data_IF_235175486061
#
_entry.id   IF_235175486061
#
_cell.length_a   1.000
_cell.length_b   1.000
_cell.length_c   1.000
_cell.angle_alpha   90.00
_cell.angle_beta   90.00
_cell.angle_gamma   90.00
#
_symmetry.space_group_name_H-M   'P 1'
#
loop_
_entity.id
_entity.type
_entity.pdbx_description
1 polymer ?
#
# COMPACT_ATOMS: atom_id res chain seq x y z
N UNK A 1 17.81 -1.37 -20.76
CA UNK A 1 17.25 -0.36 -19.77
C UNK A 1 16.03 -0.61 -18.76
N UNK A 2 16.46 -0.98 -17.86
CA UNK A 2 15.14 -1.39 -16.60
C UNK A 2 14.29 -0.79 -16.07
N UNK A 3 12.60 -0.02 -16.56
CA UNK A 3 11.81 1.16 -16.12
C UNK A 3 11.86 0.72 -14.81
N UNK A 4 11.35 1.44 -13.93
CA UNK A 4 10.61 1.12 -13.11
C UNK A 4 9.23 2.35 -12.45
N UNK A 5 8.35 2.12 -11.80
CA UNK A 5 7.65 2.49 -11.32
C UNK A 5 7.07 2.62 -9.58
N UNK A 6 7.11 3.91 -9.13
CA UNK A 6 7.12 3.74 -7.70
C UNK A 6 5.26 4.49 -7.29
N UNK A 7 4.33 4.09 -6.37
CA UNK A 7 3.49 4.76 -6.33
C UNK A 7 3.04 4.54 -4.88
N UNK A 8 3.07 6.20 -4.21
CA UNK A 8 3.05 6.10 -3.25
C UNK A 8 1.56 5.87 -2.48
N UNK A 9 1.75 5.23 -1.10
CA UNK A 9 0.49 5.45 -0.43
C UNK A 9 -0.47 6.81 -0.50
N UNK A 10 -1.48 6.80 0.46
CA UNK A 10 -2.59 7.73 0.55
C UNK A 10 -3.81 7.67 0.58
N UNK A 11 -4.15 6.15 0.83
CA UNK A 11 -5.64 5.74 0.94
C UNK A 11 -6.42 6.49 -0.09
N UNK A 12 -7.29 7.71 0.33
CA UNK A 12 -8.02 7.93 -0.97
C UNK A 12 -7.74 8.98 -1.77
N UNK A 13 -6.39 9.73 -1.49
CA UNK A 13 -5.33 10.08 -2.45
C UNK A 13 -5.09 9.19 -3.76
N UNK A 14 -5.08 7.89 -3.50
CA UNK A 14 -4.58 6.73 -4.59
C UNK A 14 -5.87 6.93 -5.77
N UNK A 15 -6.96 7.52 -5.62
CA UNK A 15 -7.55 8.20 -6.92
C UNK A 15 -6.65 8.70 -7.72
N UNK A 16 -6.07 9.47 -7.27
CA UNK A 16 -5.15 9.76 -8.37
C UNK A 16 -3.85 9.27 -9.43
N UNK A 17 -3.16 8.26 -8.39
CA UNK A 17 -2.61 7.26 -8.76
C UNK A 17 -3.50 6.21 -9.61
N UNK A 18 -4.72 5.57 -9.22
CA UNK A 18 -5.15 5.08 -10.53
C UNK A 18 -6.23 6.03 -11.56
N UNK A 19 -5.83 7.14 -11.47
CA UNK A 19 -6.12 7.95 -13.04
C UNK A 19 -5.25 7.36 -13.79
N UNK A 20 -3.85 8.21 -13.06
CA UNK A 20 -2.61 8.05 -14.07
C UNK A 20 -2.24 6.85 -14.81
N UNK A 21 -2.22 5.90 -13.59
CA UNK A 21 -2.26 4.29 -14.33
C UNK A 21 -3.15 3.94 -15.16
N UNK A 22 -4.61 4.39 -15.18
CA UNK A 22 -5.20 4.01 -16.09
C UNK A 22 -4.97 4.49 -17.60
N UNK A 23 -4.69 5.59 -17.44
CA UNK A 23 -3.94 6.37 -18.62
C UNK A 23 -2.91 5.98 -19.20
N UNK A 24 -2.26 5.08 -18.22
CA UNK A 24 -0.79 3.90 -19.16
C UNK A 24 -0.76 3.08 -19.55
N UNK A 25 -2.42 2.36 -18.77
CA UNK A 25 -2.64 1.57 -19.55
C UNK A 25 -3.96 1.70 -21.20
N UNK A 26 -4.27 2.79 -20.86
CA UNK A 26 -4.70 3.71 -22.07
C UNK A 26 -4.00 3.81 -23.42
N UNK A 27 -2.60 4.08 -23.16
CA UNK A 27 -1.85 4.40 -23.53
C UNK A 27 -0.60 3.01 -24.08
N UNK A 28 -1.07 1.77 -23.48
CA UNK A 28 -0.19 0.52 -23.03
C UNK A 28 1.08 0.79 -22.79
N UNK A 29 1.16 1.78 -21.95
CA UNK A 29 2.87 1.88 -21.45
C UNK A 29 3.00 1.10 -20.18
N UNK A 30 4.09 0.59 -20.01
CA UNK A 30 4.34 -0.64 -19.31
C UNK A 30 5.67 -0.39 -18.55
N UNK A 31 5.86 -0.87 -17.63
CA UNK A 31 7.18 -0.44 -16.19
C UNK A 31 7.29 -2.30 -16.56
N UNK A 32 8.80 -2.15 -16.18
CA UNK A 32 9.54 -3.39 -16.00
C UNK A 32 9.18 -4.18 -14.44
N UNK A 33 9.23 -3.08 -13.61
CA UNK A 33 9.25 -3.19 -12.22
C UNK A 33 8.03 -1.80 -11.85
N UNK A 34 7.43 -2.34 -10.04
CA UNK A 34 6.47 -1.64 -10.04
C UNK A 34 6.32 -1.77 -8.39
N UNK A 35 6.44 -0.88 -7.68
CA UNK A 35 6.27 -1.15 -6.43
C UNK A 35 5.23 0.03 -5.57
N UNK A 36 4.42 -0.89 -4.68
CA UNK A 36 3.64 0.09 -4.17
C UNK A 36 3.47 -0.08 -2.67
N UNK A 37 2.78 1.18 -2.50
CA UNK A 37 2.65 1.29 -0.67
C UNK A 37 1.58 1.61 -0.34
N UNK A 38 0.48 1.23 0.50
CA UNK A 38 -0.37 1.10 0.80
C UNK A 38 -2.03 1.50 -0.44
N UNK A 39 -2.74 2.59 -0.12
CA UNK A 39 -3.37 2.25 -1.77
C UNK A 39 -2.43 2.33 -3.08
N UNK A 40 -0.80 2.63 -2.85
CA UNK A 40 -0.33 2.23 -4.11
C UNK A 40 -0.14 0.61 -4.18
N UNK A 41 0.01 -0.11 -3.05
CA UNK A 41 -0.12 -1.52 -3.59
C UNK A 41 -1.08 -1.89 -4.39
N UNK A 42 -2.54 -1.50 -3.72
CA UNK A 42 -3.66 -1.84 -4.56
C UNK A 42 -3.63 -1.67 -6.20
N UNK A 43 -3.21 -0.52 -5.96
CA UNK A 43 -2.88 0.02 -7.70
C UNK A 43 -2.05 -0.78 -8.34
N UNK A 44 -0.77 -1.01 -7.73
CA UNK A 44 0.08 -1.96 -8.54
C UNK A 44 -0.57 -3.13 -9.08
N UNK A 45 -1.14 -4.10 -7.66
CA UNK A 45 -1.74 -5.34 -8.39
C UNK A 45 -2.99 -5.01 -9.17
N UNK A 46 -3.56 -4.18 -9.31
CA UNK A 46 -4.81 -3.78 -10.50
C UNK A 46 -4.51 -3.47 -11.76
N UNK A 47 -2.84 -2.98 -11.51
CA UNK A 47 -2.38 -2.22 -13.21
C UNK A 47 -1.76 -3.55 -13.45
N UNK A 48 -1.09 -4.18 -12.31
CA UNK A 48 -0.76 -5.46 -13.44
C UNK A 48 -1.63 -6.71 -13.94
N UNK A 49 -2.90 -6.14 -13.66
CA UNK A 49 -4.10 -7.54 -13.74
C UNK A 49 -5.09 -6.57 -15.11
N UNK A 50 -4.32 -5.55 -15.20
CA UNK A 50 -4.85 -4.85 -16.11
C UNK A 50 -6.31 -4.48 -16.40
N UNK A 51 -6.95 -3.96 -14.86
CA UNK A 51 -8.13 -4.24 -14.56
C UNK A 51 -8.38 -2.13 -14.05
N UNK A 52 -8.50 -2.09 -15.51
CA UNK A 52 -8.79 -0.47 -15.34
C UNK A 52 -10.11 0.15 -14.96
N UNK A 53 -10.22 1.21 -13.81
CA UNK A 53 -11.57 1.41 -12.88
C UNK A 53 -11.17 0.79 -11.42
N UNK A 54 -10.69 -0.56 -11.47
CA UNK A 54 -10.66 -1.21 -10.66
C UNK A 54 -10.64 -0.87 -9.10
N UNK A 55 -9.51 0.06 -9.30
CA UNK A 55 -9.03 1.03 -7.78
C UNK A 55 -10.33 1.78 -7.63
N UNK A 56 -10.44 2.81 -8.30
CA UNK A 56 -11.87 3.71 -8.36
C UNK A 56 -12.96 3.08 -7.61
N UNK A 57 -13.14 2.24 -8.27
CA UNK A 57 -14.26 1.24 -7.82
C UNK A 57 -13.96 1.08 -6.17
N UNK A 58 -12.92 0.06 -6.08
CA UNK A 58 -12.64 -0.30 -4.24
C UNK A 58 -12.58 1.02 -3.83
N UNK A 59 -11.85 2.15 -3.55
CA UNK A 59 -11.50 3.08 -3.13
C UNK A 59 -13.01 3.98 -3.01
N UNK A 60 -13.89 4.01 -3.85
CA UNK A 60 -15.09 4.75 -3.38
C UNK A 60 -16.68 4.13 -3.10
N UNK A 61 -16.37 2.70 -2.72
CA UNK A 61 -17.80 2.17 -2.34
C UNK A 61 -17.99 1.89 -1.04
N UNK A 62 -19.87 2.43 -1.32
CA UNK A 62 -20.46 3.34 -0.40
C UNK A 62 -21.87 2.19 -0.48
N UNK A 63 -22.43 2.95 0.12
CA UNK A 63 -24.16 1.80 0.54
C UNK A 63 -23.52 0.76 1.29
N UNK A 64 -24.26 0.01 0.64
CA UNK A 64 -24.33 -1.65 0.87
C UNK A 64 -22.57 -2.22 0.80
N UNK A 65 -21.72 -1.70 0.01
CA UNK A 65 -20.46 -1.92 0.15
C UNK A 65 -19.26 -1.32 0.44
N UNK A 66 -19.92 -0.44 1.49
CA UNK A 66 -19.21 0.81 2.47
C UNK A 66 -18.37 -0.35 3.20
N UNK A 67 -17.05 -0.40 3.22
CA UNK A 67 -16.12 -0.84 4.29
C UNK A 67 -15.08 0.24 5.06
N UNK A 68 -15.94 1.49 5.54
CA UNK A 68 -15.36 2.59 6.53
C UNK A 68 -16.37 3.13 6.91
N UNK A 69 -15.84 3.89 7.98
CA UNK A 69 -17.13 5.04 9.00
C UNK A 69 -18.06 4.34 9.77
N UNK A 70 -18.84 5.02 10.31
CA UNK A 70 -19.58 4.22 11.77
C UNK A 70 -20.15 3.70 11.38
N UNK A 71 -21.08 3.85 10.24
CA UNK A 71 -22.24 2.32 10.09
C UNK A 71 -21.21 1.07 10.08
N UNK A 72 -20.25 1.11 8.94
CA UNK A 72 -19.68 -0.40 9.03
C UNK A 72 -18.99 -0.56 10.51
N UNK A 73 -18.51 0.80 11.63
CA UNK A 73 -18.28 0.26 12.96
C UNK A 73 -19.18 -0.39 13.86
N UNK A 74 -20.46 0.27 13.56
CA UNK A 74 -21.57 -0.40 14.16
C UNK A 74 -21.56 -2.07 13.77
N UNK A 75 -21.14 -2.20 12.21
CA UNK A 75 -21.42 -3.31 11.90
C UNK A 75 -20.58 -4.81 12.06
N UNK A 76 -19.82 -4.46 11.95
CA UNK A 76 -18.21 -5.04 11.52
C UNK A 76 -17.54 -5.13 13.32
N UNK A 77 -18.03 -4.02 13.67
CA UNK A 77 -16.50 -3.25 14.88
C UNK A 77 -15.13 -2.80 14.54
N UNK A 78 -15.27 -2.41 13.07
CA UNK A 78 -13.92 -2.04 12.13
C UNK A 78 -14.31 -0.69 12.02
N UNK A 79 -13.08 0.28 11.97
CA UNK A 79 -13.62 1.77 11.56
C UNK A 79 -13.15 1.67 9.92
N UNK A 80 -11.93 0.66 9.61
CA UNK A 80 -11.74 0.54 8.31
C UNK A 80 -11.54 -1.35 7.89
N UNK A 81 -12.78 -1.75 6.83
CA UNK A 81 -12.67 -3.12 7.01
C UNK A 81 -11.99 -3.58 5.55
N UNK A 82 -10.85 -3.91 6.47
CA UNK A 82 -9.67 -4.46 5.28
C UNK A 82 -10.14 -6.01 4.72
N UNK A 83 -10.62 -6.59 5.52
CA UNK A 83 -11.30 -8.32 5.39
C UNK A 83 -12.22 -7.98 3.58
N UNK A 84 -13.23 -7.07 3.67
CA UNK A 84 -13.94 -6.61 2.97
C UNK A 84 -13.20 -5.81 1.82
N UNK A 85 -12.36 -4.65 1.85
CA UNK A 85 -11.61 -4.04 1.02
C UNK A 85 -11.23 -5.16 0.23
N UNK A 86 -10.17 -5.89 0.72
CA UNK A 86 -9.14 -6.68 -0.23
C UNK A 86 -9.92 -8.24 -0.47
N UNK A 87 -10.37 -8.68 0.59
CA UNK A 87 -10.55 -10.22 0.05
C UNK A 87 -12.13 -10.47 -0.29
N UNK A 88 -13.38 -9.71 0.19
CA UNK A 88 -14.29 -9.94 -0.32
C UNK A 88 -14.48 -9.40 -1.54
N UNK A 89 -14.39 -8.06 -2.24
CA UNK A 89 -13.99 -7.30 -3.08
C UNK A 89 -13.46 -7.90 -4.01
N UNK A 90 -12.68 -8.59 -4.03
CA UNK A 90 -11.70 -9.61 -4.70
C UNK A 90 -12.34 -10.68 -5.06
N UNK A 91 -13.24 -11.46 -4.30
CA UNK A 91 -13.88 -12.73 -4.70
C UNK A 91 -15.30 -12.58 -5.11
N UNK A 92 -16.14 -11.33 -5.22
CA UNK A 92 -17.24 -10.94 -5.28
C UNK A 92 -17.94 -10.03 -5.75
N UNK A 93 -17.59 -8.64 -5.24
CA UNK A 93 -18.12 -7.40 -5.64
C UNK A 93 -17.40 -6.50 -7.13
N UNK A 94 -16.08 -7.28 -6.93
CA UNK A 94 -15.10 -6.87 -8.37
C UNK A 94 -13.99 -7.79 -8.48
N UNK A 95 -14.20 -9.07 -9.11
CA UNK A 95 -13.18 -10.00 -9.23
C UNK A 95 -12.07 -9.67 -9.25
N UNK A 96 -11.10 -10.05 -8.73
CA UNK A 96 -9.64 -9.97 -9.12
C UNK A 96 -9.19 -10.89 -9.89
N UNK A 97 -8.30 -10.38 -11.05
CA UNK A 97 -8.37 -10.98 -12.06
C UNK A 97 -7.00 -11.52 -12.18
N UNK A 98 -6.58 -12.13 -10.90
CA UNK A 98 -5.26 -12.98 -10.45
C UNK A 98 -4.99 -13.97 -11.57
N UNK A 99 -5.76 -14.49 -12.33
CA UNK A 99 -4.03 -14.53 -13.59
C UNK A 99 -3.66 -13.56 -14.38
N UNK A 100 -4.10 -12.89 -14.78
CA UNK A 100 -3.58 -11.67 -15.67
C UNK A 100 -3.20 -11.34 -14.55
N UNK A 101 -2.59 -10.71 -13.11
CA UNK A 101 -1.93 -10.48 -12.42
C UNK A 101 -0.22 -11.36 -12.52
N UNK A 102 -0.62 -12.13 -12.41
CA UNK A 102 0.34 -13.62 -12.52
C UNK A 102 1.01 -13.39 -13.59
N UNK A 103 0.67 -13.82 -14.85
CA UNK A 103 0.59 -13.65 -16.53
C UNK A 103 1.25 -12.42 -16.74
N UNK A 104 1.83 -11.17 -16.02
CA UNK A 104 2.26 -9.75 -16.07
C UNK A 104 3.55 -10.20 -16.45
N UNK A 105 4.07 -9.27 -17.03
CA UNK A 105 5.96 -9.68 -17.35
C UNK A 105 6.73 -8.69 -16.71
N UNK A 106 5.57 -7.64 -15.48
CA UNK A 106 6.25 -6.95 -14.40
C UNK A 106 6.51 -7.39 -13.61
N UNK A 107 7.80 -7.24 -12.93
CA UNK A 107 8.31 -7.44 -11.40
C UNK A 107 7.17 -6.58 -10.70
N UNK A 108 6.93 -7.10 -9.12
CA UNK A 108 6.07 -6.23 -8.66
C UNK A 108 6.41 -6.55 -6.97
N UNK A 109 7.08 -5.50 -6.31
CA UNK A 109 7.13 -5.41 -5.27
C UNK A 109 5.53 -4.47 -4.45
N UNK A 110 5.56 -5.19 -3.05
CA UNK A 110 4.47 -4.57 -1.91
C UNK A 110 5.17 -4.10 -0.62
N UNK A 111 5.16 -2.93 -0.57
CA UNK A 111 5.34 -2.74 0.69
C UNK A 111 5.24 -2.77 2.16
N UNK A 112 5.68 -3.40 3.31
CA UNK A 112 5.26 -3.48 4.30
C UNK A 112 6.17 -2.70 5.57
N UNK A 113 5.69 -2.49 6.68
CA UNK A 113 6.58 -2.49 7.90
C UNK A 113 6.23 -3.65 8.43
N UNK A 114 7.64 -4.35 8.72
CA UNK A 114 7.33 -5.06 9.67
C UNK A 114 7.60 -4.85 10.96
N UNK A 115 6.27 -5.12 12.20
CA UNK A 115 6.17 -4.84 13.64
C UNK A 115 7.25 -5.46 14.21
N UNK A 116 8.01 -6.32 14.24
CA UNK A 116 8.65 -7.21 15.17
C UNK A 116 10.53 -6.42 14.85
N UNK A 117 10.46 -5.77 13.40
CA UNK A 117 12.13 -5.01 13.51
C UNK A 117 11.91 -3.92 13.12
N UNK A 118 10.42 -3.18 12.88
CA UNK A 118 10.50 -2.09 12.52
C UNK A 118 11.01 -1.43 11.19
N UNK A 119 11.26 -2.16 10.31
CA UNK A 119 11.52 -2.10 9.18
C UNK A 119 10.18 -2.44 7.94
N UNK A 120 11.28 -1.60 6.81
CA UNK A 120 10.36 -2.19 5.61
C UNK A 120 10.68 -3.25 4.51
N UNK A 121 9.64 -3.96 4.13
CA UNK A 121 9.86 -5.48 4.01
C UNK A 121 9.05 -5.51 2.34
N UNK A 122 9.75 -5.71 1.15
CA UNK A 122 9.59 -5.90 0.03
C UNK A 122 8.39 -7.47 -0.51
N UNK A 123 7.14 -7.05 -0.35
CA UNK A 123 6.61 -8.75 -1.25
C UNK A 123 6.53 -9.01 -1.94
N UNK A 124 7.39 -9.69 -2.73
CA UNK A 124 7.01 -9.89 -4.55
C UNK A 124 6.37 -10.61 -4.61
N UNK A 125 6.20 -10.36 -6.09
CA UNK A 125 5.02 -11.16 -6.50
C UNK A 125 4.87 -12.71 -6.63
N UNK A 126 3.81 -13.45 -5.99
CA UNK A 126 3.66 -15.28 -6.41
C UNK A 126 2.57 -15.17 -6.93
N UNK A 127 2.68 -16.83 -7.31
CA UNK A 127 1.47 -17.73 -7.90
C UNK A 127 0.14 -18.07 -6.47
N UNK A 128 0.63 -17.35 -5.55
CA UNK A 128 -0.13 -17.92 -4.34
C UNK A 128 -1.02 -16.24 -3.63
N UNK A 129 -2.39 -16.45 -4.52
CA UNK A 129 -3.58 -15.96 -4.07
C UNK A 129 -3.56 -14.70 -3.00
N UNK A 130 -3.98 -16.05 -2.29
CA UNK A 130 -4.56 -15.50 -0.90
C UNK A 130 -2.99 -14.77 -0.07
N UNK A 131 -1.46 -15.26 -0.16
CA UNK A 131 -0.94 -14.52 0.24
C UNK A 131 -0.59 -13.19 -0.15
N UNK A 132 -1.00 -13.19 -1.77
CA UNK A 132 -0.94 -11.33 -2.53
C UNK A 132 -1.53 -10.49 -2.09
N UNK A 133 -3.14 -11.09 -1.53
CA UNK A 133 -4.04 -10.53 -0.98
C UNK A 133 -3.47 -9.96 -0.14
N UNK A 134 -3.08 -11.14 0.98
CA UNK A 134 -3.28 -10.48 2.32
C UNK A 134 -1.69 -9.23 2.90
N UNK A 135 -0.47 -9.38 1.66
CA UNK A 135 0.31 -8.56 1.48
C UNK A 135 -0.25 -7.12 1.34
N UNK A 136 -1.62 -7.06 0.44
CA UNK A 136 -2.07 -5.66 -0.21
C UNK A 136 -3.07 -5.45 1.21
N UNK A 137 -3.30 -6.03 2.33
CA UNK A 137 -4.23 -5.81 3.04
C UNK A 137 -3.41 -5.78 3.94
N UNK A 138 -2.05 -5.83 4.55
CA UNK A 138 -0.66 -5.76 5.64
C UNK A 138 -0.29 -4.49 4.88
N UNK A 139 -0.05 -3.79 3.62
CA UNK A 139 0.44 -2.43 2.88
C UNK A 139 -0.95 -1.57 3.98
N UNK A 140 -2.05 -1.80 3.19
CA UNK A 140 -2.79 -1.13 3.80
C UNK A 140 -3.65 -0.83 5.23
N UNK A 141 -3.00 -1.58 6.17
CA UNK A 141 -3.50 -1.79 7.48
C UNK A 141 -2.57 -0.42 8.50
N UNK A 142 -3.36 0.59 8.27
CA UNK A 142 -3.06 1.54 9.00
C UNK A 142 -3.11 1.80 10.79
N UNK A 143 -1.88 1.68 11.32
CA UNK A 143 -2.34 1.85 12.93
C UNK A 143 -3.25 2.45 13.39
N UNK A 144 -4.60 2.02 14.71
CA UNK A 144 -5.19 2.76 14.99
C UNK A 144 -6.24 2.24 14.47
N UNK A 145 -6.35 2.51 13.01
CA UNK A 145 -7.98 2.05 12.38
C UNK A 145 -8.01 0.25 12.07
N UNK A 146 -6.71 -0.23 12.27
CA UNK A 146 -6.52 -1.61 12.22
C UNK A 146 -5.47 -2.16 12.77
N UNK A 147 -5.79 -3.88 12.93
CA UNK A 147 -4.99 -4.59 13.51
C UNK A 147 -3.50 -5.20 12.62
N UNK A 148 -2.17 -4.94 13.74
CA UNK A 148 -1.47 -6.16 12.50
C UNK A 148 -2.26 -7.27 11.67
N UNK A 149 -1.50 -7.35 10.87
CA UNK A 149 -1.86 -8.52 10.07
C UNK A 149 -0.81 -9.68 9.93
N UNK A 150 -1.14 -10.69 9.83
CA UNK A 150 0.25 -12.04 9.93
C UNK A 150 0.19 -12.15 8.69
N UNK A 151 1.22 -12.24 8.47
CA UNK A 151 1.73 -12.84 6.70
C UNK A 151 3.08 -13.97 7.30
N UNK A 152 3.36 -14.90 6.57
CA UNK A 152 4.53 -15.59 6.65
C UNK A 152 5.07 -15.81 7.93
N UNK A 153 4.42 -15.66 9.17
CA UNK A 153 4.52 -15.87 10.51
C UNK A 153 5.20 -14.55 10.78
N UNK A 154 5.11 -13.38 10.02
CA UNK A 154 5.71 -12.06 11.02
C UNK A 154 4.29 -11.34 10.94
N UNK A 155 4.13 -10.29 11.71
CA UNK A 155 3.35 -9.42 11.91
C UNK A 155 3.79 -7.88 11.13
N UNK A 156 2.75 -7.65 10.14
CA UNK A 156 2.85 -6.46 8.90
C UNK A 156 1.73 -5.47 9.74
N UNK A 157 2.35 -3.87 9.50
CA UNK A 157 1.50 -2.92 9.27
C UNK A 157 1.94 -2.06 8.03
N UNK A 158 0.91 -1.09 7.61
CA UNK A 158 1.02 -0.36 6.15
C UNK A 158 2.21 0.00 6.03
N UNK A 159 2.99 0.15 4.91
CA UNK A 159 4.40 0.13 4.62
C UNK A 159 4.67 1.60 4.59
N UNK A 160 4.28 2.41 4.30
CA UNK A 160 4.37 4.02 4.45
C UNK A 160 4.81 4.22 5.52
N UNK A 161 4.73 3.69 6.90
CA UNK A 161 5.57 3.78 8.18
C UNK A 161 6.91 3.76 8.25
N UNK A 162 7.83 3.17 7.18
CA UNK A 162 9.11 2.65 7.40
C UNK A 162 9.53 3.18 6.04
N UNK A 163 8.94 2.71 4.30
CA UNK A 163 9.23 3.40 3.17
C UNK A 163 8.21 3.99 3.06
N UNK A 164 7.80 5.01 2.78
CA UNK A 164 6.32 6.08 1.83
C UNK A 164 6.58 5.76 0.50
N UNK A 165 8.24 5.81 0.18
CA UNK A 165 8.38 6.60 -1.72
C UNK A 165 9.63 5.62 -1.60
N UNK A 166 9.81 3.99 -1.96
CA UNK A 166 10.65 3.35 -2.01
C UNK A 166 11.49 3.64 -3.48
N UNK A 167 11.86 5.06 -4.04
CA UNK A 167 13.22 4.83 -4.96
C UNK A 167 13.83 3.78 -4.65
N UNK A 168 14.46 4.32 -3.58
CA UNK A 168 15.73 3.82 -3.23
C UNK A 168 15.64 2.18 -3.47
N UNK A 169 14.35 1.34 -3.26
CA UNK A 169 14.49 -0.01 -3.50
C UNK A 169 14.34 -0.12 -5.19
N UNK A 170 13.37 0.92 -5.65
CA UNK A 170 13.73 0.19 -7.29
C UNK A 170 14.65 0.43 -8.04
N UNK A 171 15.80 1.71 -7.31
CA UNK A 171 17.05 1.51 -7.97
C UNK A 171 18.10 0.11 -7.59
N UNK A 172 17.88 -0.32 -6.62
CA UNK A 172 18.24 -1.65 -5.92
C UNK A 172 18.47 -2.41 -6.21
N UNK A 173 16.95 -2.98 -7.19
CA UNK A 173 16.54 -3.73 -8.21
C UNK A 173 16.98 -3.76 -9.37
N UNK A 174 17.75 -2.61 -9.46
CA UNK A 174 18.42 -2.23 -11.00
C UNK A 174 17.76 -1.62 -11.92
N UNK A 175 16.40 -0.39 -11.67
CA UNK A 175 16.08 0.57 -12.62
C UNK A 175 17.22 1.18 -13.11
N UNK A 176 17.00 1.90 -13.92
CA UNK A 176 18.47 2.67 -14.56
C UNK A 176 17.15 4.22 -14.46
N UNK A 177 15.57 3.91 -14.68
CA UNK A 177 14.99 4.82 -14.87
C UNK A 177 13.79 4.74 -13.90
N UNK A 178 13.10 5.55 -13.03
CA UNK A 178 11.71 5.89 -12.25
C UNK A 178 11.28 6.86 -11.95
N UNK A 179 9.23 6.58 -12.57
CA UNK A 179 8.91 7.57 -12.28
C UNK A 179 8.29 7.19 -10.75
N UNK A 180 7.77 7.99 -10.53
CA UNK A 180 7.52 8.45 -8.97
C UNK A 180 5.58 9.34 -9.21
N UNK A 181 4.59 8.41 -8.65
CA UNK A 181 3.25 8.70 -8.79
C UNK A 181 3.11 9.24 -7.06
N UNK A 182 3.36 10.57 -6.68
CA UNK A 182 3.29 11.02 -5.41
C UNK A 182 1.77 11.57 -5.40
N UNK A 183 1.04 11.05 -3.97
CA UNK A 183 -0.61 11.17 -3.68
C UNK A 183 -0.03 12.59 -2.70
N UNK A 184 1.11 13.32 -2.12
CA UNK A 184 0.77 14.28 -1.39
C UNK A 184 1.29 15.47 -2.56
N UNK A 185 0.94 16.91 -2.03
CA UNK A 185 2.01 17.89 -2.23
C UNK A 185 3.09 18.05 -1.41
N UNK A 186 4.15 18.52 -2.43
CA UNK A 186 5.87 18.46 -1.64
C UNK A 186 5.44 19.12 -0.05
N UNK A 187 4.72 20.33 0.17
CA UNK A 187 4.95 20.76 1.51
C UNK A 187 3.86 19.82 2.15
N UNK A 188 3.21 18.93 2.16
CA UNK A 188 2.41 18.04 2.99
C UNK A 188 3.14 17.18 3.61
N UNK A 189 3.28 16.85 4.92
CA UNK A 189 3.83 16.03 6.04
C UNK A 189 2.94 14.79 6.08
N UNK A 190 3.48 13.53 6.22
CA UNK A 190 2.46 12.71 6.39
C UNK A 190 2.07 12.17 8.35
N UNK A 191 1.48 12.03 8.58
CA UNK A 191 0.81 11.78 9.96
C UNK A 191 2.27 11.60 10.62
N UNK A 192 1.75 12.72 11.98
CA UNK A 192 2.79 13.06 12.75
C UNK A 192 1.95 11.92 14.52
N UNK A 193 2.83 10.48 14.32
CA UNK A 193 2.12 9.73 15.55
C UNK A 193 2.44 10.23 16.84
N UNK A 194 4.13 11.04 16.71
CA UNK A 194 4.19 11.66 18.48
C UNK A 194 3.16 12.96 18.89
N UNK A 195 2.03 13.08 17.75
CA UNK A 195 0.97 13.73 18.75
C UNK A 195 -0.25 12.64 19.19
N UNK A 196 -0.04 11.79 19.03
CA UNK A 196 -0.96 10.72 19.57
C UNK A 196 -0.27 9.72 20.17
N UNK A 197 0.85 9.85 20.04
CA UNK A 197 1.70 8.42 21.15
C UNK A 197 1.12 8.22 22.17
N UNK A 198 0.21 8.22 22.48
CA UNK A 198 -0.90 7.98 24.10
C UNK A 198 -1.48 6.81 23.37
N UNK A 199 -2.19 6.68 22.17
CA UNK A 199 -2.78 5.85 21.31
C UNK A 199 -1.56 4.69 21.09
N UNK A 200 -0.50 4.92 20.83
CA UNK A 200 0.42 4.33 19.95
C UNK A 200 1.45 3.30 21.88
N UNK A 201 0.95 3.57 22.72
CA UNK A 201 1.69 2.80 24.18
C UNK A 201 1.43 1.11 23.66
N UNK A 202 0.12 0.69 23.28
CA UNK A 202 0.45 -0.66 23.07
C UNK A 202 1.56 -1.43 21.80
N UNK A 203 1.62 -0.19 21.15
CA UNK A 203 2.68 -0.72 19.99
C UNK A 203 3.89 -0.74 20.73
N UNK A 204 4.37 0.29 21.76
CA UNK A 204 5.38 0.32 22.62
C UNK A 204 6.06 -0.89 23.65
N UNK A 205 4.72 -0.96 23.91
CA UNK A 205 4.82 -2.60 24.94
C UNK A 205 5.14 -3.40 24.37
N UNK A 206 4.30 -3.95 23.23
CA UNK A 206 4.48 -5.30 21.93
C UNK A 206 5.69 -5.26 21.27
N UNK A 207 5.37 -3.97 20.38
CA UNK A 207 6.33 -3.69 19.25
C UNK A 207 7.23 -2.86 19.34
N UNK A 208 8.31 -2.58 20.34
CA UNK A 208 9.31 -1.52 20.26
C UNK A 208 10.10 -0.38 19.34
N UNK A 209 10.79 -1.54 18.08
CA UNK A 209 10.73 -1.37 17.27
C UNK A 209 10.34 -0.78 16.36
N UNK A 210 9.00 -1.66 16.26
CA UNK A 210 7.87 -0.49 15.26
C UNK A 210 7.51 0.86 15.85
N UNK A 211 7.38 1.08 17.27
CA UNK A 211 7.27 2.33 17.98
C UNK A 211 8.22 3.30 17.51
N UNK A 212 9.15 3.09 17.74
CA UNK A 212 10.57 4.12 17.05
C UNK A 212 10.03 4.59 15.58
N UNK A 213 10.11 3.16 15.14
CA UNK A 213 9.78 3.71 13.56
C UNK A 213 8.49 4.47 13.08
N UNK A 214 7.31 4.45 13.64
CA UNK A 214 6.33 5.29 14.04
C UNK A 214 6.61 6.79 14.24
N UNK A 215 7.90 7.15 15.38
CA UNK A 215 7.80 8.12 15.91
C UNK A 215 8.59 9.23 14.73
N UNK A 216 9.81 8.61 14.21
CA UNK A 216 10.69 8.85 13.17
C UNK A 216 10.21 8.81 12.06
N UNK A 217 8.54 8.85 11.65
CA UNK A 217 8.39 8.66 10.22
C UNK A 217 8.39 9.82 9.23
N UNK A 218 7.88 11.03 9.73
CA UNK A 218 8.02 12.25 8.89
C UNK A 218 9.55 12.79 8.73
N UNK A 219 10.60 12.52 9.82
CA UNK A 219 11.98 12.23 8.90
C UNK A 219 12.21 11.96 8.00
N UNK A 220 11.83 10.46 8.26
CA UNK A 220 12.34 9.30 7.26
C UNK A 220 11.55 9.69 5.91
N UNK A 221 10.28 10.31 5.63
CA UNK A 221 9.69 10.72 4.62
C UNK A 221 10.33 11.47 3.84
N UNK A 222 10.97 13.03 4.78
CA UNK A 222 11.38 14.18 4.21
C UNK A 222 12.57 13.50 3.46
N UNK A 223 13.56 12.90 4.22
CA UNK A 223 14.63 12.10 3.58
C UNK A 223 14.52 11.59 1.77
N UNK A 224 13.04 10.56 2.02
CA UNK A 224 12.65 10.27 0.58
C UNK A 224 12.09 10.87 -0.07
N UNK A 225 11.79 12.36 -0.23
CA UNK A 225 11.52 13.33 -0.78
C UNK A 225 12.89 14.35 -1.45
N UNK A 226 13.62 14.11 -0.40
CA UNK A 226 15.10 14.73 -1.06
C UNK A 226 15.86 13.89 -1.78
N UNK A 227 15.06 12.69 -1.67
CA UNK A 227 15.60 11.76 -3.27
C UNK A 227 15.36 11.52 -4.59
N UNK A 228 14.23 12.86 -4.64
CA UNK A 228 13.68 12.33 -5.95
C UNK A 228 13.78 13.58 -7.21
N UNK A 229 14.51 14.57 -5.94
CA UNK A 229 14.92 15.66 -6.68
C UNK A 229 16.40 15.54 -7.14
#
# INVERSE_FOLDING_TARGET
MKTGIVLEGGAFRGLFTAGALDCLMDNQIVFDYVVGVSAGAGNAVNYLAGQKGRTKWTITASGENAYYGVKQMRKSKKMLDLDRMVMEFSHKQYPFDFEKFVASPSEVELVVTNCETGKAEYIAKTEDEKRMLTAVKASCSVPVLCNPVELDGFHYMDGSLADSIPVKRAFEVGCDRVVCILTRKPEEAPTNYGKIRVLMRTYKKKYPAFYDTLMRRREMYAKQLDRID
#
